data_IF_110523063725
#
_entry.id   IF_110523063725
#
_cell.length_a   1.000
_cell.length_b   1.000
_cell.length_c   1.000
_cell.angle_alpha   90.00
_cell.angle_beta   90.00
_cell.angle_gamma   90.00
#
_symmetry.space_group_name_H-M   'P 1'
#
loop_
_entity.id
_entity.type
_entity.pdbx_description
1 polymer ?
#
# COMPACT_ATOMS: atom_id res chain seq x y z
N UNK A 1 14.71 8.96 -10.25
CA UNK A 1 13.52 8.53 -10.26
C UNK A 1 12.97 6.86 -9.45
N UNK A 2 14.22 6.27 -9.97
CA UNK A 2 13.93 4.47 -9.35
C UNK A 2 14.17 4.24 -7.73
N UNK A 3 14.99 5.25 -6.95
CA UNK A 3 15.71 4.97 -6.07
C UNK A 3 14.23 6.00 -5.13
N UNK A 4 13.62 6.58 -5.33
CA UNK A 4 13.10 7.57 -4.51
C UNK A 4 11.55 6.57 -4.62
N UNK A 5 11.25 6.05 -5.65
CA UNK A 5 9.88 5.19 -5.90
C UNK A 5 10.26 4.09 -5.10
N UNK A 6 11.17 3.54 -4.99
CA UNK A 6 11.16 2.01 -3.98
C UNK A 6 11.75 2.79 -2.18
N UNK A 7 12.07 3.58 -2.09
CA UNK A 7 12.00 4.29 -0.77
C UNK A 7 10.16 4.80 -0.51
N UNK A 8 9.81 4.91 -1.37
CA UNK A 8 8.05 5.07 -1.10
C UNK A 8 7.67 4.07 -0.90
N UNK A 9 7.98 3.06 -1.47
CA UNK A 9 6.88 1.84 -2.04
C UNK A 9 7.40 0.69 -1.09
N UNK A 10 8.40 0.55 -0.51
CA UNK A 10 8.87 0.23 1.15
C UNK A 10 8.14 0.56 1.71
N UNK A 11 7.84 1.77 1.83
CA UNK A 11 6.92 2.09 3.42
C UNK A 11 5.71 1.65 2.95
N UNK A 12 4.89 2.70 1.91
CA UNK A 12 3.11 2.59 1.08
C UNK A 12 3.19 0.45 0.89
N UNK A 13 3.84 0.15 0.93
CA UNK A 13 3.31 -1.51 0.56
C UNK A 13 3.16 -2.32 1.83
N UNK A 14 3.68 -2.21 2.64
CA UNK A 14 3.65 -3.16 3.94
C UNK A 14 2.70 -2.31 4.76
N UNK A 15 2.09 -0.84 4.21
CA UNK A 15 1.23 0.22 5.18
C UNK A 15 -0.85 -0.17 4.34
N UNK A 16 -0.47 -0.16 3.11
CA UNK A 16 -1.55 -0.53 2.51
C UNK A 16 -2.25 -2.13 2.57
N UNK A 17 -0.85 -3.25 2.76
CA UNK A 17 -1.24 -4.46 2.86
C UNK A 17 -1.69 -4.39 3.98
N UNK A 18 -1.47 -3.59 4.86
CA UNK A 18 -1.97 -3.54 6.75
C UNK A 18 -3.72 -3.39 6.88
N UNK A 19 -3.49 -1.76 6.10
CA UNK A 19 -5.06 -1.54 5.65
C UNK A 19 -5.62 -2.92 5.13
N UNK A 20 -5.69 -3.24 3.86
CA UNK A 20 -6.09 -4.53 3.81
C UNK A 20 -6.37 -5.37 4.46
N UNK A 21 -5.68 -6.05 5.20
CA UNK A 21 -5.44 -6.80 5.95
C UNK A 21 -6.67 -6.58 7.36
N UNK A 22 -6.54 -5.40 7.29
CA UNK A 22 -7.63 -4.15 8.97
C UNK A 22 -8.91 -4.53 7.93
N UNK A 23 -9.04 -4.19 7.12
CA UNK A 23 -10.49 -4.88 6.75
C UNK A 23 -11.20 -5.87 6.82
N UNK A 24 -11.00 -6.94 6.81
CA UNK A 24 -11.54 -8.53 7.06
C UNK A 24 -11.85 -8.41 8.88
N UNK A 25 -10.63 -8.06 9.68
CA UNK A 25 -10.51 -7.74 10.93
C UNK A 25 -11.60 -6.81 11.39
N UNK A 26 -11.97 -5.53 10.78
CA UNK A 26 -12.85 -4.99 10.74
C UNK A 26 -14.37 -5.05 10.93
N UNK A 27 -14.80 -5.92 10.11
CA UNK A 27 -16.44 -6.48 9.13
C UNK A 27 -16.43 -7.49 9.85
N UNK A 28 -15.51 -8.53 10.12
CA UNK A 28 -15.36 -10.13 10.89
C UNK A 28 -15.48 -10.17 12.12
N UNK A 29 -15.89 -10.91 12.91
CA UNK A 29 -15.49 -11.18 14.31
C UNK A 29 -14.07 -11.99 13.62
N UNK A 30 -13.32 -11.79 14.88
CA UNK A 30 -12.15 -12.16 15.45
C UNK A 30 -11.94 -14.09 15.29
N UNK A 31 -13.20 -14.51 15.43
CA UNK A 31 -12.98 -15.63 15.54
C UNK A 31 -13.82 -16.66 14.94
N UNK A 32 -13.76 -16.17 13.24
CA UNK A 32 -14.18 -16.27 12.24
C UNK A 32 -13.24 -16.36 11.19
N UNK A 33 -12.39 -15.55 11.29
CA UNK A 33 -11.09 -15.32 10.26
C UNK A 33 -10.63 -16.46 9.82
N UNK A 34 -10.79 -16.67 8.75
CA UNK A 34 -10.79 -17.78 7.50
C UNK A 34 -9.23 -17.08 6.98
N UNK A 35 -7.78 -17.54 7.48
CA UNK A 35 -6.68 -17.89 7.15
C UNK A 35 -6.46 -16.87 5.50
N UNK A 36 -7.31 -17.84 4.58
CA UNK A 36 -7.59 -17.21 3.24
C UNK A 36 -7.96 -15.97 2.48
N UNK A 37 -9.14 -15.46 3.73
CA UNK A 37 -9.73 -14.28 3.64
C UNK A 37 -8.77 -13.05 3.63
N UNK A 38 -7.87 -13.25 4.86
CA UNK A 38 -6.89 -12.19 5.31
C UNK A 38 -5.69 -11.98 4.22
N UNK A 39 -5.27 -13.43 3.92
CA UNK A 39 -3.74 -13.38 2.87
C UNK A 39 -4.40 -12.36 1.63
N UNK A 40 -5.79 -13.23 1.14
CA UNK A 40 -6.59 -12.27 0.12
C UNK A 40 -6.86 -10.47 -0.17
N UNK A 41 -7.23 -10.32 1.14
CA UNK A 41 -7.08 -8.60 1.61
C UNK A 41 -5.97 -7.78 1.39
N UNK A 42 -5.10 -8.90 2.08
CA UNK A 42 -3.44 -8.24 2.20
C UNK A 42 -2.77 -8.13 0.63
N UNK A 43 -3.48 -8.88 -0.18
CA UNK A 43 -2.42 -9.35 -1.32
C UNK A 43 -3.43 -8.19 -2.51
N UNK A 44 -4.74 -8.15 -2.06
CA UNK A 44 -5.28 -6.53 -3.11
C UNK A 44 -5.32 -5.23 -2.50
N UNK A 45 -4.86 -5.32 -0.90
CA UNK A 45 -3.65 -3.76 -0.70
C UNK A 45 -2.45 -3.71 -1.33
N UNK A 46 -1.65 -4.93 -1.46
CA UNK A 46 -0.08 -4.49 -2.53
C UNK A 46 -0.39 -4.72 -3.54
N UNK A 47 -1.36 -5.12 -4.24
CA UNK A 47 -2.26 -4.59 -6.09
C UNK A 47 -2.63 -3.05 -5.58
N UNK A 48 -2.75 -2.76 -5.00
CA UNK A 48 -3.51 -1.65 -4.64
C UNK A 48 -1.96 -0.55 -4.43
N UNK A 49 -1.30 -0.76 -3.83
CA UNK A 49 0.16 0.14 -3.38
C UNK A 49 0.93 0.00 -4.51
N UNK A 50 0.79 -0.49 -5.86
CA UNK A 50 1.82 -0.63 -6.69
C UNK A 50 1.63 0.84 -7.82
N UNK A 51 -0.16 1.21 -7.59
CA UNK A 51 -0.02 2.04 -8.40
C UNK A 51 -0.09 3.75 -7.65
N UNK A 52 -0.74 3.32 -6.49
CA UNK A 52 -0.55 3.96 -5.43
C UNK A 52 1.06 4.81 -5.37
N UNK A 53 2.03 4.18 -5.48
CA UNK A 53 3.56 4.20 -4.86
C UNK A 53 4.02 4.83 -6.09
N UNK A 54 3.68 5.15 -6.91
CA UNK A 54 4.30 5.76 -8.44
C UNK A 54 3.51 6.69 -8.31
N UNK A 55 2.12 6.86 -8.39
CA UNK A 55 1.16 8.19 -8.27
C UNK A 55 1.95 9.62 -7.26
N UNK A 56 2.51 8.60 -6.29
CA UNK A 56 2.88 9.53 -4.83
C UNK A 56 4.30 9.81 -5.28
N UNK A 57 5.11 9.13 -5.59
CA UNK A 57 6.38 8.89 -6.53
C UNK A 57 6.27 10.50 -7.12
N UNK A 58 5.72 10.19 -8.16
CA UNK A 58 5.42 11.34 -9.57
C UNK A 58 4.71 12.61 -8.86
N UNK A 59 3.77 12.78 -8.14
CA UNK A 59 3.57 14.17 -7.12
C UNK A 59 4.37 14.80 -6.63
N UNK A 60 5.41 13.92 -5.55
CA UNK A 60 6.91 14.23 -4.80
C UNK A 60 7.58 15.31 -6.07
N UNK A 61 7.95 14.21 -7.24
CA UNK A 61 9.14 14.74 -8.04
C UNK A 61 8.56 15.57 -8.45
N UNK A 62 7.28 16.38 -8.95
CA UNK A 62 6.55 17.95 -9.44
C UNK A 62 6.61 18.30 -8.13
N UNK A 63 6.59 18.41 -6.77
CA UNK A 63 6.81 19.31 -5.53
C UNK A 63 8.40 19.68 -5.78
N UNK A 64 8.94 19.01 -5.68
CA UNK A 64 10.68 18.83 -5.15
C UNK A 64 11.65 19.35 -6.78
N UNK A 65 11.08 19.31 -7.86
CA UNK A 65 11.67 19.40 -8.83
C UNK A 65 11.75 21.00 -8.45
N UNK A 66 13.12 21.64 -8.61
CA UNK A 66 13.84 23.17 -8.38
C UNK A 66 12.78 23.90 -9.73
N UNK A 67 12.38 25.02 -9.73
CA UNK A 67 12.14 25.92 -10.71
C UNK A 67 13.83 26.59 -10.93
N UNK A 68 14.76 26.31 -11.40
CA UNK A 68 16.03 26.54 -11.85
C UNK A 68 16.78 25.68 -12.60
#
# INVERSE_FOLDING_TARGET
MSRLAILIFILVGPTLAGLGALVPISIGSVNAIDWKMLVGAAVIGLIVAIPLSIFVAKKIEEQTRPTA
#
